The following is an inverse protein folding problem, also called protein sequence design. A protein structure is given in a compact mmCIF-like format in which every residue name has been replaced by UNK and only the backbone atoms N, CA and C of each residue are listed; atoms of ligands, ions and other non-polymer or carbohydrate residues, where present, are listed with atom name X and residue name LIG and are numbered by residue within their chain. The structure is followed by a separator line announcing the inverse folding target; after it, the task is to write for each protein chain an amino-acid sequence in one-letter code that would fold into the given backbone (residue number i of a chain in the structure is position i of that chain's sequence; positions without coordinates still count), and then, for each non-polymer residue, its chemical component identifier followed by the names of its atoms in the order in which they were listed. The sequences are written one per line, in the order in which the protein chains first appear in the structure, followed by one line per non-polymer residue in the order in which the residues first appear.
data_IF_218561336105
#
_entry.id   IF_218561336105
#
_cell.length_a   1.000
_cell.length_b   1.000
_cell.length_c   1.000
_cell.angle_alpha   90.00
_cell.angle_beta   90.00
_cell.angle_gamma   90.00
#
_symmetry.space_group_name_H-M   'P 1'
#
loop_
_entity.id
_entity.type
_entity.pdbx_description
1 polymer ?
#
# COMPACT_ATOMS: atom_id res chain seq x y z
N UNK A 1 -2.63 -23.95 -1.30
CA UNK A 1 -3.87 -23.59 -1.92
C UNK A 1 -4.43 -23.08 -2.46
N UNK A 2 -4.77 -22.38 -3.36
CA UNK A 2 -5.89 -20.98 -3.61
C UNK A 2 -6.39 -21.32 -4.48
N UNK A 3 -7.60 -21.15 -4.22
CA UNK A 3 -9.22 -21.10 -5.23
C UNK A 3 -9.48 -19.99 -6.17
N UNK A 4 -9.15 -19.57 -7.04
CA UNK A 4 -9.22 -18.34 -8.01
C UNK A 4 -10.82 -17.82 -7.76
N UNK A 5 -11.63 -18.55 -8.14
CA UNK A 5 -13.00 -18.58 -8.15
C UNK A 5 -13.82 -18.28 -6.39
N UNK A 6 -12.91 -18.36 -5.61
CA UNK A 6 -13.00 -17.86 -4.64
C UNK A 6 -12.64 -16.49 -4.21
N UNK A 7 -11.53 -16.12 -4.91
CA UNK A 7 -11.31 -15.35 -5.14
C UNK A 7 -11.69 -13.90 -5.76
N UNK A 8 -12.43 -14.43 -6.84
CA UNK A 8 -13.29 -13.47 -7.58
C UNK A 8 -14.76 -13.15 -6.94
N UNK A 9 -15.29 -14.04 -6.17
CA UNK A 9 -16.99 -13.75 -5.76
C UNK A 9 -17.36 -13.46 -4.82
N UNK A 10 -16.05 -14.12 -3.79
CA UNK A 10 -16.53 -13.99 -1.96
C UNK A 10 -15.22 -13.84 -1.09
N UNK A 11 -14.11 -13.46 -1.66
CA UNK A 11 -12.93 -12.91 -0.97
C UNK A 11 -13.30 -11.17 -0.63
N UNK A 12 -13.24 -10.80 0.02
CA UNK A 12 -12.66 -9.42 1.10
C UNK A 12 -11.78 -9.69 1.11
N UNK A 13 -10.87 -10.08 1.07
CA UNK A 13 -9.46 -10.40 1.51
C UNK A 13 -9.19 -11.83 0.72
N UNK A 14 -7.47 -11.54 0.92
CA UNK A 14 -6.84 -12.76 0.01
C UNK A 14 -6.89 -13.79 1.04
N UNK A 15 -6.49 -13.64 2.41
CA UNK A 15 -6.95 -15.13 2.96
C UNK A 15 -8.36 -15.33 3.20
N UNK A 16 -9.15 -15.01 2.46
CA UNK A 16 -10.47 -15.75 2.27
C UNK A 16 -10.03 -16.89 0.91
N UNK A 17 -9.41 -17.00 -0.05
CA UNK A 17 -9.05 -17.73 -1.29
C UNK A 17 -7.81 -18.72 -0.75
N UNK A 18 -6.91 -18.53 0.03
CA UNK A 18 -6.37 -19.74 0.68
C UNK A 18 -6.59 -20.46 1.26
N UNK A 19 -6.52 -21.84 1.10
CA UNK A 19 -6.57 -22.62 1.80
C UNK A 19 -5.80 -23.87 2.34
N UNK A 20 -5.59 -24.62 3.43
CA UNK A 20 -5.00 -26.06 3.39
C UNK A 20 -6.07 -27.19 3.18
N UNK A 21 -5.49 -27.76 2.60
CA UNK A 21 -5.87 -29.25 2.04
C UNK A 21 -7.60 -29.86 2.10
N UNK A 22 -7.31 -30.08 3.50
CA UNK A 22 -8.31 -30.24 4.62
C UNK A 22 -9.73 -29.13 4.29
N UNK A 23 -8.66 -27.58 4.28
CA UNK A 23 -10.24 -26.73 4.88
C UNK A 23 -10.77 -26.24 3.51
N UNK A 24 -10.01 -26.26 2.18
CA UNK A 24 -10.52 -26.65 0.73
C UNK A 24 -11.79 -27.37 0.27
N UNK A 25 -11.57 -28.97 1.04
CA UNK A 25 -12.52 -29.77 0.57
C UNK A 25 -13.82 -29.75 1.60
N UNK A 26 -13.44 -29.01 2.93
CA UNK A 26 -14.92 -28.58 3.80
C UNK A 26 -15.59 -27.37 3.35
N UNK A 27 -14.64 -26.30 2.81
CA UNK A 27 -15.48 -24.89 2.41
C UNK A 27 -16.27 -25.56 0.94
N UNK A 28 -15.59 -26.46 -0.43
CA UNK A 28 -16.09 -26.77 -1.16
C UNK A 28 -16.93 -27.91 -1.31
N UNK A 29 -16.80 -28.69 -0.08
CA UNK A 29 -17.99 -29.72 -0.28
C UNK A 29 -19.32 -29.37 -0.47
N UNK A 30 -19.79 -28.21 0.12
CA UNK A 30 -20.93 -27.67 0.82
C UNK A 30 -21.96 -26.74 -0.60
N UNK A 31 -21.12 -26.26 -1.36
CA UNK A 31 -20.90 -25.44 -2.78
C UNK A 31 -21.13 -26.48 -3.77
N UNK A 32 -22.65 -26.37 -4.11
CA UNK A 32 -23.05 -26.97 -5.53
C UNK A 32 -22.25 -26.95 -6.91
N UNK A 33 -20.81 -26.03 -6.88
CA UNK A 33 -20.18 -25.61 -7.62
C UNK A 33 -19.21 -26.48 -8.03
N UNK A 34 -19.35 -27.53 -9.08
CA UNK A 34 -17.91 -28.14 -9.02
C UNK A 34 -17.21 -27.99 -10.02
N UNK A 35 -16.63 -26.43 -10.23
CA UNK A 35 -16.08 -25.05 -10.91
C UNK A 35 -14.97 -24.74 -10.65
N UNK A 36 -15.28 -25.03 -9.27
CA UNK A 36 -14.08 -24.29 -8.59
C UNK A 36 -12.53 -25.17 -8.31
N UNK A 37 -11.41 -24.44 -9.26
CA UNK A 37 -10.40 -24.98 -9.21
C UNK A 37 -9.48 -24.57 -8.39
N UNK A 38 -8.24 -25.47 -7.86
CA UNK A 38 -7.41 -25.22 -7.25
C UNK A 38 -5.88 -25.42 -7.94
N UNK A 39 -5.04 -24.15 -7.45
CA UNK A 39 -3.62 -24.35 -7.32
C UNK A 39 -3.04 -24.66 -6.29
N UNK A 40 -2.36 -25.70 -6.85
CA UNK A 40 -0.96 -26.22 -5.72
C UNK A 40 -0.08 -25.22 -5.89
N UNK A 41 -0.08 -24.30 -4.69
CA UNK A 41 1.06 -23.70 -4.28
C UNK A 41 2.42 -23.75 -3.50
N UNK A 42 3.16 -24.22 -4.51
CA UNK A 42 4.82 -24.84 -4.78
C UNK A 42 5.12 -23.86 -3.40
N UNK A 43 5.20 -25.03 -2.51
CA UNK A 43 6.19 -23.56 -1.23
C UNK A 43 7.72 -23.27 -1.95
N UNK A 44 7.77 -21.54 -2.05
CA UNK A 44 9.31 -21.60 -1.69
C UNK A 44 10.13 -22.43 -1.00
N UNK A 45 11.17 -23.02 -1.23
CA UNK A 45 12.11 -23.88 -1.37
C UNK A 45 13.30 -22.53 -0.60
N UNK A 46 13.22 -22.00 -0.07
CA UNK A 46 14.70 -21.44 0.62
C UNK A 46 15.71 -22.41 0.58
N UNK A 47 16.96 -21.72 -0.49
CA UNK A 47 18.07 -22.05 -0.19
C UNK A 47 18.57 -22.87 0.99
N UNK A 48 20.08 -23.40 1.23
CA UNK A 48 20.34 -24.23 2.19
C UNK A 48 21.26 -23.34 2.57
N UNK A 49 21.19 -23.05 4.12
CA UNK A 49 21.31 -21.91 4.58
C UNK A 49 20.41 -21.18 5.19
N UNK A 50 19.33 -20.57 4.62
CA UNK A 50 18.40 -20.06 4.52
C UNK A 50 17.79 -20.15 5.90
N UNK A 51 17.49 -19.12 7.21
CA UNK A 51 16.71 -19.48 8.24
C UNK A 51 15.30 -18.78 8.23
N UNK A 52 14.90 -18.09 6.64
CA UNK A 52 13.65 -17.47 6.51
C UNK A 52 12.71 -18.74 6.49
N UNK A 53 11.86 -18.53 7.78
CA UNK A 53 10.65 -19.84 7.98
C UNK A 53 9.60 -19.09 6.61
N UNK A 54 8.78 -20.03 6.42
CA UNK A 54 7.63 -19.50 5.41
C UNK A 54 6.95 -18.49 6.06
N UNK A 55 6.93 -17.72 7.13
CA UNK A 55 6.47 -17.03 7.91
C UNK A 55 5.82 -15.65 6.82
N UNK A 56 4.79 -15.32 7.13
CA UNK A 56 4.58 -13.99 6.22
C UNK A 56 5.01 -12.73 6.79
N UNK A 57 5.74 -11.98 5.22
CA UNK A 57 6.36 -10.99 5.82
C UNK A 57 5.38 -9.68 5.30
N UNK A 58 5.60 -8.89 6.33
CA UNK A 58 5.00 -7.56 6.02
C UNK A 58 6.16 -6.64 5.62
N UNK A 59 5.80 -5.84 4.22
CA UNK A 59 6.32 -4.83 3.72
C UNK A 59 5.32 -3.52 4.59
N UNK A 60 6.49 -2.75 4.74
CA UNK A 60 5.75 -1.29 5.44
C UNK A 60 6.32 -0.19 4.24
N UNK A 61 5.09 0.51 4.07
CA UNK A 61 4.85 1.87 3.34
C UNK A 61 5.98 2.47 3.65
N UNK A 62 7.11 3.10 2.49
CA UNK A 62 8.02 4.02 2.95
C UNK A 62 8.05 5.40 2.19
N UNK A 63 7.13 5.53 1.04
CA UNK A 63 6.84 6.83 0.24
C UNK A 63 5.80 6.54 -0.87
N UNK A 64 5.47 7.65 -1.19
CA UNK A 64 3.84 7.54 -2.07
C UNK A 64 5.00 8.76 -3.01
N UNK A 65 4.81 8.56 -4.43
CA UNK A 65 5.49 9.34 -5.29
C UNK A 65 3.80 9.99 -5.96
N UNK A 66 3.20 11.57 -6.17
CA UNK A 66 2.31 11.13 -6.66
C UNK A 66 1.87 12.53 -7.77
N UNK A 67 1.93 12.25 -8.91
CA UNK A 67 1.50 13.61 -10.22
C UNK A 67 0.40 13.78 -10.82
N UNK A 68 0.63 15.64 -10.89
CA UNK A 68 -0.43 15.78 -11.54
C UNK A 68 0.03 16.60 -12.41
N UNK A 69 -0.61 16.08 -13.86
CA UNK A 69 0.12 16.48 -15.03
C UNK A 69 1.52 16.11 -15.43
N UNK A 70 1.99 16.61 -14.81
CA UNK A 70 3.83 16.72 -14.97
C UNK A 70 4.42 17.01 -14.04
N UNK A 71 3.60 17.69 -13.20
CA UNK A 71 4.36 17.79 -11.65
C UNK A 71 4.61 16.78 -10.86
N UNK A 72 5.38 16.12 -10.22
CA UNK A 72 5.69 15.43 -8.85
C UNK A 72 5.85 15.80 -7.82
N UNK A 73 5.30 15.70 -6.99
CA UNK A 73 5.40 15.04 -5.36
C UNK A 73 5.45 14.09 -4.84
N UNK A 74 6.15 14.32 -3.38
CA UNK A 74 6.17 12.86 -2.57
C UNK A 74 5.66 13.40 -1.38
N UNK A 75 4.87 12.12 -0.68
CA UNK A 75 4.90 11.51 0.99
C UNK A 75 5.72 10.64 1.28
N UNK A 76 6.91 10.80 2.39
CA UNK A 76 7.93 10.44 2.55
C UNK A 76 8.06 10.33 4.23
N UNK A 77 7.88 8.76 4.40
CA UNK A 77 8.00 8.20 5.90
C UNK A 77 9.79 8.59 6.02
N UNK A 78 9.89 9.43 7.30
CA UNK A 78 11.21 9.67 8.00
C UNK A 78 10.93 8.94 9.04
N UNK A 79 12.14 7.88 9.70
CA UNK A 79 12.76 6.99 10.85
C UNK A 79 12.18 5.78 9.99
N UNK A 80 12.46 4.67 11.06
CA UNK A 80 12.30 3.92 10.84
C UNK A 80 11.30 2.79 11.91
N UNK A 81 11.25 3.55 13.21
CA UNK A 81 10.23 3.89 14.54
C UNK A 81 9.17 3.37 14.31
N UNK A 82 8.16 2.65 15.32
CA UNK A 82 6.62 2.67 14.97
C UNK A 82 6.13 4.40 15.08
N UNK A 83 7.34 5.46 15.75
CA UNK A 83 6.57 6.70 15.26
C UNK A 83 8.01 7.55 14.44
N UNK A 84 7.10 6.95 13.07
CA UNK A 84 8.00 7.74 12.43
C UNK A 84 6.87 8.68 11.40
N UNK A 85 8.18 9.68 11.46
CA UNK A 85 7.00 10.94 10.81
C UNK A 85 6.59 11.16 9.44
N UNK A 86 5.40 11.18 8.46
CA UNK A 86 5.42 11.69 7.15
C UNK A 86 5.45 12.94 7.17
N UNK A 87 6.18 13.19 5.66
CA UNK A 87 6.72 14.67 5.60
C UNK A 87 5.66 14.28 4.17
N UNK A 88 5.54 15.52 3.62
CA UNK A 88 5.29 15.81 1.99
C UNK A 88 6.26 17.28 1.61
N UNK A 89 7.11 16.61 0.46
CA UNK A 89 8.00 17.24 0.10
C UNK A 89 7.73 17.47 -1.55
N UNK A 90 7.77 18.90 -2.37
CA UNK A 90 7.86 19.48 -3.33
C UNK A 90 9.04 19.83 -3.81
N UNK A 91 9.79 19.87 -4.74
CA UNK A 91 11.04 20.15 -5.71
C UNK A 91 11.16 21.63 -6.43
N UNK A 92 9.71 21.72 -6.43
CA UNK A 92 9.61 22.96 -7.09
C UNK A 92 7.90 23.76 -6.68
N UNK A 93 7.78 23.83 -5.19
CA UNK A 93 7.46 24.90 -4.67
C UNK A 93 7.09 26.11 -4.76
N UNK A 94 8.52 26.69 -4.95
CA UNK A 94 8.18 28.09 -5.21
C UNK A 94 9.50 28.54 -6.24
N UNK A 95 9.35 29.43 -6.68
CA UNK A 95 10.45 30.37 -7.79
C UNK A 95 11.38 31.62 -7.19
N UNK A 96 12.42 31.50 -6.86
CA UNK A 96 12.72 32.71 -7.20
C UNK A 96 13.64 33.39 -7.56
N UNK A 97 13.37 34.86 -8.42
CA UNK A 97 13.91 35.53 -9.80
C UNK A 97 13.06 34.92 -11.21
N UNK A 98 13.11 35.49 -11.95
CA UNK A 98 12.79 35.32 -13.31
C UNK A 98 13.31 34.50 -14.25
N UNK A 99 14.20 34.80 -15.36
CA UNK A 99 14.50 34.28 -16.67
C UNK A 99 15.86 33.63 -15.86
N UNK A 100 16.65 34.00 -15.43
CA UNK A 100 17.85 33.10 -14.31
C UNK A 100 17.75 32.40 -12.98
N UNK A 101 16.35 32.53 -12.79
CA UNK A 101 15.70 32.10 -11.10
C UNK A 101 16.11 30.81 -11.15
N UNK A 102 16.36 30.47 -9.87
CA UNK A 102 16.05 28.84 -9.17
C UNK A 102 14.64 28.41 -8.96
N UNK A 103 14.28 26.69 -8.52
CA UNK A 103 13.41 26.41 -8.03
C UNK A 103 13.69 26.37 -6.12
N UNK A 104 12.55 26.75 -5.55
CA UNK A 104 13.03 26.46 -4.10
C UNK A 104 11.93 25.17 -3.61
N UNK A 105 12.76 24.19 -3.11
CA UNK A 105 12.15 23.11 -2.57
C UNK A 105 11.51 23.15 -1.53
N UNK A 106 10.05 22.50 -1.41
CA UNK A 106 9.47 22.65 0.27
C UNK A 106 9.54 21.18 0.59
N UNK A 107 9.60 21.14 2.05
CA UNK A 107 9.55 19.99 3.02
C UNK A 107 8.18 20.69 4.23
N UNK A 108 7.30 20.12 4.14
CA UNK A 108 6.43 20.17 5.18
C UNK A 108 6.03 19.26 6.04
N UNK A 109 5.33 18.98 7.18
CA UNK A 109 5.36 17.75 8.06
C UNK A 109 3.87 17.43 7.86
N UNK A 110 3.59 16.03 7.41
CA UNK A 110 2.19 15.83 7.21
C UNK A 110 1.60 14.54 8.01
N UNK A 111 1.46 15.30 9.58
CA UNK A 111 1.05 14.32 10.69
C UNK A 111 0.15 13.72 10.60
N UNK A 112 -0.84 14.10 9.55
CA UNK A 112 -2.39 13.23 9.57
C UNK A 112 -2.05 11.95 8.29
N UNK A 113 -0.85 11.59 8.18
CA UNK A 113 -1.05 11.17 6.73
C UNK A 113 -1.36 9.17 7.28
N UNK A 114 -0.61 9.01 8.24
CA UNK A 114 -1.33 7.53 8.81
C UNK A 114 -2.67 7.44 9.17
N UNK A 115 -3.51 8.47 9.64
CA UNK A 115 -5.12 8.81 9.85
C UNK A 115 -6.23 9.02 8.44
N UNK A 116 -5.00 9.29 7.05
CA UNK A 116 -5.80 9.22 6.10
C UNK A 116 -5.55 7.81 5.75
N UNK A 117 -5.05 6.71 6.36
CA UNK A 117 -4.83 5.23 5.27
C UNK A 117 -5.61 4.07 6.51
N UNK A 118 -6.32 4.68 7.31
CA UNK A 118 -6.83 4.17 8.27
C UNK A 118 -8.57 3.81 7.59
N UNK A 119 -8.55 2.50 6.98
CA UNK A 119 -10.07 2.10 6.43
C UNK A 119 -10.68 2.68 6.44
N UNK A 120 -11.58 2.34 8.07
CA UNK A 120 -12.45 3.00 8.45
C UNK A 120 -12.92 4.23 8.23
N UNK A 121 -11.27 4.96 8.34
CA UNK A 121 -11.79 6.82 8.20
C UNK A 121 -11.44 7.27 6.35
N UNK A 122 -11.32 6.56 5.56
CA UNK A 122 -10.83 6.82 4.01
C UNK A 122 -12.11 6.24 3.74
N UNK A 123 -13.19 5.29 4.06
CA UNK A 123 -14.43 5.34 3.75
C UNK A 123 -15.67 5.67 3.74
N UNK A 124 -15.31 6.93 5.01
CA UNK A 124 -15.76 7.98 5.48
C UNK A 124 -15.52 9.28 4.64
N UNK A 125 -14.08 9.61 4.54
CA UNK A 125 -13.61 10.28 3.77
C UNK A 125 -13.81 10.41 2.28
N UNK A 126 -13.77 9.16 1.29
CA UNK A 126 -14.20 9.10 0.37
C UNK A 126 -15.40 9.21 0.07
N UNK A 127 -16.40 8.86 0.64
CA UNK A 127 -17.75 9.64 0.52
C UNK A 127 -17.83 10.87 0.80
N UNK A 128 -17.04 11.94 1.41
CA UNK A 128 -17.21 13.23 1.72
C UNK A 128 -16.34 13.87 0.12
N UNK A 129 -15.56 13.21 -0.62
CA UNK A 129 -15.10 13.73 -1.32
C UNK A 129 -16.05 14.06 -2.35
N UNK A 130 -16.89 13.42 -2.96
CA UNK A 130 -18.25 13.28 -3.50
C UNK A 130 -19.09 14.43 -3.20
N UNK A 131 -19.33 15.13 -2.13
CA UNK A 131 -19.96 16.05 -1.23
C UNK A 131 -18.75 17.27 -1.03
N UNK A 132 -18.60 17.85 -2.06
CA UNK A 132 -17.93 19.30 -2.03
C UNK A 132 -17.16 19.95 -0.48
N UNK A 133 -17.09 18.84 0.76
CA UNK A 133 -16.23 19.16 1.79
C UNK A 133 -14.87 19.35 1.69
N UNK A 134 -14.28 19.96 2.25
CA UNK A 134 -13.49 20.27 2.45
C UNK A 134 -12.11 19.57 2.98
N UNK A 135 -11.59 18.43 2.09
CA UNK A 135 -10.90 17.31 1.80
C UNK A 135 -9.53 18.24 1.87
N UNK A 136 -8.48 18.59 3.05
CA UNK A 136 -7.01 18.62 2.87
C UNK A 136 -6.89 18.52 1.46
N UNK A 137 -5.67 19.58 0.65
CA UNK A 137 -5.40 18.74 -0.58
C UNK A 137 -4.53 18.34 -0.87
N UNK A 138 -3.27 18.17 0.55
CA UNK A 138 -2.41 16.84 0.40
C UNK A 138 -3.39 15.55 0.64
N UNK A 139 -4.46 15.34 1.24
CA UNK A 139 -5.14 13.87 1.16
C UNK A 139 -5.78 13.47 -0.30
N UNK A 140 -6.45 14.87 -1.05
CA UNK A 140 -6.69 14.58 -2.19
C UNK A 140 -5.38 14.43 -3.27
N UNK A 141 -4.68 14.86 -2.76
CA UNK A 141 -3.16 14.85 -3.68
C UNK A 141 -2.66 13.15 -3.59
N UNK A 142 -2.97 12.50 -2.51
CA UNK A 142 -2.52 11.04 -2.34
C UNK A 142 -3.52 10.60 -2.73
N UNK A 143 -4.65 10.51 -2.78
CA UNK A 143 -5.86 9.53 -2.85
C UNK A 143 -6.18 9.25 -4.67
N UNK A 144 -5.84 10.71 -4.81
CA UNK A 144 -6.26 10.79 -6.63
C UNK A 144 -5.34 10.73 -7.49
N UNK A 145 -4.02 11.14 -7.10
CA UNK A 145 -2.74 11.45 -7.79
C UNK A 145 -2.07 10.61 -7.66
N UNK A 146 -2.04 10.05 -6.59
CA UNK A 146 -1.10 8.34 -6.41
C UNK A 146 -0.72 7.54 -7.94
N UNK A 147 0.93 7.82 -7.74
CA UNK A 147 1.18 6.98 -9.12
C UNK A 147 2.01 5.71 -8.91
N UNK A 148 2.75 5.60 -7.34
CA UNK A 148 4.15 4.94 -7.27
C UNK A 148 4.01 5.04 -5.78
N UNK A 149 4.15 3.51 -5.25
CA UNK A 149 4.23 3.25 -4.09
C UNK A 149 5.16 2.38 -3.59
N UNK A 150 6.20 2.77 -2.80
CA UNK A 150 7.35 2.32 -2.54
C UNK A 150 7.13 1.42 -0.85
N UNK A 151 7.30 0.11 -0.90
CA UNK A 151 7.48 -0.86 0.21
C UNK A 151 9.08 -1.26 0.81
N UNK A 152 9.23 -1.00 1.57
CA UNK A 152 10.40 -1.87 2.27
C UNK A 152 10.01 -2.48 3.41
N UNK A 153 10.81 -3.73 2.89
CA UNK A 153 10.91 -5.30 4.39
C UNK A 153 11.68 -4.21 5.53
N UNK A 154 11.16 -4.15 6.69
CA UNK A 154 12.24 -3.43 7.69
C UNK A 154 13.57 -4.61 8.40
N UNK A 155 13.03 -5.59 8.01
CA UNK A 155 13.81 -6.73 8.50
C UNK A 155 14.07 -7.57 7.40
N UNK A 156 14.41 -7.13 6.70
CA UNK A 156 15.17 -7.67 5.34
C UNK A 156 16.69 -7.37 5.32
N UNK A 157 16.83 -6.32 5.83
CA UNK A 157 18.56 -5.64 5.96
C UNK A 157 19.37 -6.29 6.98
N UNK A 158 18.66 -7.21 7.72
CA UNK A 158 19.78 -8.15 8.57
C UNK A 158 21.17 -8.47 8.03
N UNK A 159 21.73 -8.58 6.80
CA UNK A 159 22.69 -9.11 6.22
C UNK A 159 22.94 -8.72 5.25
N UNK A 160 23.69 -7.23 5.67
CA UNK A 160 25.09 -6.68 4.93
C UNK A 160 26.01 -6.94 5.45
#
# INVERSE_FOLDING_TARGET
MMCEECYLTTADSLDMAYFCGSCFEKVHAQLKESDHACDELVPYKPSPGCNYSNSRVCLELASVLCIESSHYVSFVRIGTDADSRWIFFDSMSDREGEAFGYSIPEIRPCPNFEEWLDERKLNNSLHFLGSDGFACPDFLRLVKDCYICFYVWPDGLLYS
#
